data_IF_313452715119
#
_entry.id   IF_313452715119
#
_cell.length_a   1.000
_cell.length_b   1.000
_cell.length_c   1.000
_cell.angle_alpha   90.00
_cell.angle_beta   90.00
_cell.angle_gamma   90.00
#
_symmetry.space_group_name_H-M   'P 1'
#
loop_
_entity.id
_entity.type
_entity.pdbx_description
1 polymer ?
#
# COMPACT_ATOMS: atom_id res chain seq x y z
N UNK A 1 -12.71 8.09 -5.58
CA UNK A 1 -13.09 7.08 -3.88
C UNK A 1 -12.22 6.60 -4.01
N UNK A 2 -11.75 6.66 -2.19
CA UNK A 2 -10.59 5.93 -1.82
C UNK A 2 -11.60 4.35 -1.72
N UNK A 3 -11.20 3.10 -1.91
CA UNK A 3 -11.31 1.92 -2.13
C UNK A 3 -11.83 1.48 -0.60
N UNK A 4 -13.00 1.26 -0.99
CA UNK A 4 -13.55 -0.22 0.79
C UNK A 4 -13.06 -0.95 1.09
N UNK A 5 -11.92 -1.33 0.13
CA UNK A 5 -11.11 -2.65 0.55
C UNK A 5 -10.28 -1.80 1.60
N UNK A 6 -9.76 -1.15 0.84
CA UNK A 6 -8.35 -1.04 2.30
C UNK A 6 -9.09 -0.07 3.82
N UNK A 7 -10.19 -0.25 3.90
CA UNK A 7 -10.70 0.60 5.02
C UNK A 7 -11.32 -0.80 5.69
N UNK A 8 -11.95 -1.46 4.99
CA UNK A 8 -12.73 -2.74 5.51
C UNK A 8 -11.46 -4.16 5.80
N UNK A 9 -10.46 -3.59 4.95
CA UNK A 9 -9.46 -4.82 4.91
C UNK A 9 -9.00 -5.15 7.16
N UNK A 10 -9.06 -6.18 7.82
CA UNK A 10 -8.68 -7.04 8.54
C UNK A 10 -7.42 -6.86 8.81
N UNK A 11 -6.27 -7.32 7.56
CA UNK A 11 -4.91 -7.71 8.12
C UNK A 11 -4.25 -6.60 6.82
N UNK A 12 -3.45 -5.66 6.94
CA UNK A 12 -2.84 -4.51 6.41
C UNK A 12 -1.98 -3.81 6.66
N UNK A 13 -0.55 -3.40 5.97
CA UNK A 13 0.69 -3.38 6.22
C UNK A 13 0.42 -1.22 6.12
N UNK A 14 1.39 -1.30 6.85
CA UNK A 14 1.53 0.88 6.63
C UNK A 14 2.44 0.40 6.90
N UNK A 15 3.13 1.59 5.51
CA UNK A 15 4.21 2.14 5.48
C UNK A 15 5.63 0.80 4.88
N UNK A 16 6.60 1.54 4.51
CA UNK A 16 7.33 0.66 3.30
C UNK A 16 8.60 -0.30 3.67
N UNK A 17 8.59 -0.29 4.57
CA UNK A 17 9.37 -1.55 5.10
C UNK A 17 8.34 -2.47 5.85
N UNK A 18 6.89 -2.24 5.93
CA UNK A 18 6.31 -3.10 6.59
C UNK A 18 5.40 -3.87 5.68
N UNK A 19 5.40 -3.11 4.56
CA UNK A 19 4.61 -3.43 3.07
C UNK A 19 5.77 -4.33 2.69
N UNK A 20 7.38 -3.98 2.56
CA UNK A 20 8.15 -4.83 1.83
C UNK A 20 8.39 -6.37 2.25
N UNK A 21 7.83 -6.31 3.98
CA UNK A 21 8.04 -7.61 4.52
C UNK A 21 6.97 -8.29 4.09
N UNK A 22 5.64 -7.85 3.56
CA UNK A 22 4.55 -8.74 3.44
C UNK A 22 4.90 -8.86 2.05
N UNK A 23 5.61 -8.09 1.11
CA UNK A 23 5.62 -8.72 -0.37
C UNK A 23 6.69 -9.81 -0.55
N UNK A 24 7.86 -9.76 0.15
CA UNK A 24 8.71 -11.13 0.56
C UNK A 24 7.91 -12.30 1.01
N UNK A 25 7.25 -12.27 1.67
CA UNK A 25 6.04 -13.48 2.01
C UNK A 25 5.12 -13.22 1.11
N UNK A 26 4.72 -12.78 -0.03
CA UNK A 26 3.95 -13.27 -1.28
C UNK A 26 2.46 -13.17 -0.43
N UNK A 27 2.39 -12.22 0.47
CA UNK A 27 1.11 -12.08 1.52
C UNK A 27 -0.03 -11.21 1.05
N UNK A 28 0.54 -10.21 0.12
CA UNK A 28 -0.31 -9.60 -0.79
C UNK A 28 -1.11 -9.41 -1.69
N UNK A 29 -2.10 -8.86 -1.27
CA UNK A 29 -3.19 -9.17 -2.29
C UNK A 29 -3.25 -7.58 -2.98
N UNK A 30 -3.31 -7.05 -2.66
CA UNK A 30 -3.30 -5.20 -2.96
C UNK A 30 -2.42 -4.35 -2.81
N UNK A 31 -1.78 -3.32 -3.19
CA UNK A 31 -1.23 -2.42 -2.78
C UNK A 31 -1.92 -0.90 -3.64
N UNK A 32 -1.72 -0.24 -2.35
CA UNK A 32 -2.25 1.29 -2.24
C UNK A 32 -0.53 2.39 -2.09
N UNK A 33 -0.46 3.19 -3.20
CA UNK A 33 0.65 4.00 -3.38
C UNK A 33 0.14 5.60 -3.25
N UNK A 34 0.52 6.78 -2.18
CA UNK A 34 0.37 7.95 -3.02
C UNK A 34 0.95 8.41 -3.71
N UNK A 35 0.41 9.45 -4.40
CA UNK A 35 0.85 10.17 -5.95
C UNK A 35 1.98 11.30 -5.27
N UNK A 36 1.81 11.57 -4.05
CA UNK A 36 2.96 12.78 -3.46
C UNK A 36 4.36 11.88 -2.78
N UNK A 37 4.09 10.56 -2.58
CA UNK A 37 5.08 10.35 -2.89
C UNK A 37 6.12 9.96 -2.90
N UNK A 38 7.88 9.97 -3.01
CA UNK A 38 8.75 9.80 -4.18
C UNK A 38 8.80 8.56 -4.41
N UNK A 39 9.33 9.21 -5.72
CA UNK A 39 9.06 7.56 -6.93
C UNK A 39 10.21 6.89 -6.14
N UNK A 40 11.27 6.93 -5.92
CA UNK A 40 11.76 6.04 -5.46
C UNK A 40 11.83 5.06 -4.13
N UNK A 41 10.83 5.58 -3.62
CA UNK A 41 10.55 4.90 -2.45
C UNK A 41 9.37 3.78 -2.90
N UNK A 42 8.54 4.43 -4.27
CA UNK A 42 7.11 3.09 -4.57
C UNK A 42 8.25 2.09 -5.76
N UNK A 43 9.58 2.85 -6.49
CA UNK A 43 10.03 2.00 -7.27
C UNK A 43 9.82 0.38 -7.07
N UNK A 44 10.40 -0.17 -5.68
CA UNK A 44 10.32 -1.23 -5.51
C UNK A 44 9.36 -2.00 -5.13
N UNK A 45 8.37 -1.30 -4.94
CA UNK A 45 6.53 -2.04 -4.21
C UNK A 45 6.17 -2.22 -5.91
N UNK A 46 6.21 -1.08 -6.57
CA UNK A 46 5.51 -1.10 -8.41
C UNK A 46 6.28 -2.14 -9.20
N UNK A 47 7.66 -2.32 -8.96
CA UNK A 47 8.45 -3.51 -9.51
C UNK A 47 7.78 -5.11 -9.42
N UNK A 48 7.91 -5.22 -7.62
CA UNK A 48 7.02 -6.42 -7.26
C UNK A 48 5.58 -6.69 -7.94
N UNK A 49 5.23 -5.46 -7.55
CA UNK A 49 3.75 -5.60 -8.13
C UNK A 49 3.72 -6.18 -9.53
N UNK A 50 4.44 -5.42 -10.17
CA UNK A 50 4.84 -5.51 -12.06
C UNK A 50 4.80 -7.23 -11.66
N UNK A 51 5.85 -7.75 -11.07
CA UNK A 51 6.57 -9.08 -11.14
C UNK A 51 5.65 -10.49 -10.68
N UNK A 52 4.55 -9.61 -9.94
CA UNK A 52 3.60 -10.81 -8.84
C UNK A 52 2.21 -10.74 -9.23
N UNK A 53 2.09 -9.74 -10.51
CA UNK A 53 0.85 -9.57 -11.25
C UNK A 53 -0.40 -8.74 -10.21
N UNK A 54 -0.05 -8.52 -9.19
CA UNK A 54 -0.57 -7.75 -8.32
C UNK A 54 -0.98 -6.23 -8.53
N UNK A 55 -2.27 -5.73 -8.25
CA UNK A 55 -2.79 -4.58 -8.56
C UNK A 55 -2.26 -3.65 -7.53
N UNK A 56 -2.13 -2.50 -8.10
CA UNK A 56 -1.75 -1.19 -7.71
C UNK A 56 -2.70 0.03 -7.36
N UNK A 57 -3.31 0.69 -6.70
CA UNK A 57 -4.04 1.59 -6.70
C UNK A 57 -3.27 2.80 -6.20
N UNK A 58 -3.38 3.87 -7.15
CA UNK A 58 -2.77 5.00 -6.02
C UNK A 58 -3.75 5.79 -5.72
N UNK A 59 -3.45 7.01 -4.72
CA UNK A 59 -4.22 7.67 -3.83
C UNK A 59 -3.65 8.53 -4.07
N UNK A 60 -4.27 10.10 -4.10
CA UNK A 60 -3.86 11.49 -4.21
C UNK A 60 -2.51 11.94 -3.34
N UNK A 61 -3.12 11.73 -1.93
CA UNK A 61 -2.02 12.03 -1.01
C UNK A 61 -1.51 10.91 0.32
N UNK A 62 -0.27 11.26 0.55
CA UNK A 62 0.18 10.02 2.01
C UNK A 62 -0.95 10.23 2.56
N UNK A 63 -1.62 11.63 3.04
CA UNK A 63 -2.54 11.83 4.12
C UNK A 63 -3.85 11.37 4.20
N UNK A 64 -4.53 11.20 3.06
CA UNK A 64 -5.31 10.26 2.48
C UNK A 64 -5.24 8.96 3.18
N UNK A 65 -4.01 8.50 2.43
CA UNK A 65 -4.23 7.01 2.16
C UNK A 65 -3.66 6.23 3.86
N UNK A 66 -3.16 7.27 4.93
CA UNK A 66 -2.57 7.48 6.12
C UNK A 66 -3.91 7.06 6.74
N UNK A 67 -4.99 8.01 6.91
CA UNK A 67 -6.32 8.11 7.13
C UNK A 67 -7.25 7.17 6.96
N UNK A 68 -7.20 6.49 5.59
CA UNK A 68 -7.52 5.08 4.75
C UNK A 68 -7.36 4.06 5.78
N UNK A 69 -6.05 3.74 5.83
CA UNK A 69 -5.72 2.87 6.87
C UNK A 69 -5.87 3.14 8.19
N UNK A 70 -6.43 3.73 8.87
CA UNK A 70 -7.10 3.79 10.42
C UNK A 70 -5.63 4.86 10.76
N UNK A 71 -4.49 5.20 10.18
CA UNK A 71 -3.76 6.00 11.28
C UNK A 71 -3.58 7.98 10.79
N UNK A 72 -3.34 8.50 11.69
CA UNK A 72 -3.16 9.73 11.69
C UNK A 72 -1.93 10.69 11.07
N UNK A 73 -1.02 9.60 11.02
CA UNK A 73 0.50 9.63 10.34
C UNK A 73 -0.02 9.69 8.56
N UNK A 74 0.51 10.22 7.64
CA UNK A 74 0.70 10.36 6.28
C UNK A 74 1.38 9.07 5.88
N UNK A 75 1.21 8.06 4.98
CA UNK A 75 1.73 6.98 4.65
C UNK A 75 2.06 6.84 3.10
N UNK A 76 3.26 6.64 2.52
CA UNK A 76 3.38 6.50 1.00
C UNK A 76 3.07 5.32 0.37
N UNK A 77 3.11 4.36 1.81
CA UNK A 77 2.37 3.16 0.39
C UNK A 77 1.42 2.06 2.08
N UNK A 78 0.65 1.45 1.48
CA UNK A 78 0.25 0.47 2.16
C UNK A 78 -0.34 -0.58 1.48
N UNK A 79 -0.30 -1.96 2.16
CA UNK A 79 -0.97 -3.36 1.22
C UNK A 79 -2.11 -3.57 2.27
N UNK A 80 -2.63 -4.53 1.33
CA UNK A 80 -4.03 -5.62 2.08
C UNK A 80 -3.40 -6.87 1.90
N UNK A 81 -3.10 -7.55 3.08
CA UNK A 81 -3.19 -8.84 2.92
C UNK A 81 -4.35 -9.95 2.78
N UNK A 82 -4.08 -10.88 2.42
CA UNK A 82 -4.64 -12.06 1.93
C UNK A 82 -4.83 -12.60 3.69
N UNK A 83 -6.07 -13.22 4.19
CA UNK A 83 -6.40 -13.82 5.20
C UNK A 83 -6.01 -15.58 5.18
#
# INVERSE_FOLDING_TARGET
>A
MLDETLKRAKQKTVGLKQTQRALEKGLVRRVYVAKDAETHVLRPILEWCSNHHVEHIEVPTMKELGKACGIEVGTAVAAVLED
#
